data_IF_011604778247
#
_entry.id   IF_011604778247
#
_cell.length_a   1.000
_cell.length_b   1.000
_cell.length_c   1.000
_cell.angle_alpha   90.00
_cell.angle_beta   90.00
_cell.angle_gamma   90.00
#
_symmetry.space_group_name_H-M   'P 1'
#
loop_
_entity.id
_entity.type
_entity.pdbx_description
1 polymer ?
#
# COMPACT_ATOMS: atom_id res chain seq x y z
N UNK A 1 -39.43 -2.00 -13.45
CA UNK A 1 -39.38 -3.98 -13.67
C UNK A 1 -38.67 -4.34 -13.55
N UNK A 2 -38.57 -5.56 -12.94
CA UNK A 2 -36.58 -6.08 -12.58
C UNK A 2 -36.92 -7.60 -13.81
N UNK A 3 -36.13 -7.91 -14.26
CA UNK A 3 -35.86 -9.30 -15.13
C UNK A 3 -35.01 -10.10 -13.96
N UNK A 4 -35.88 -11.21 -13.52
CA UNK A 4 -35.15 -12.27 -13.02
C UNK A 4 -34.09 -13.12 -13.57
N UNK A 5 -32.99 -13.02 -13.27
CA UNK A 5 -32.15 -13.64 -14.18
C UNK A 5 -32.13 -14.79 -14.81
N UNK A 6 -32.14 -15.73 -13.30
CA UNK A 6 -32.01 -17.42 -13.31
C UNK A 6 -33.66 -17.85 -13.78
N UNK A 7 -34.85 -17.05 -14.54
CA UNK A 7 -35.70 -17.39 -15.08
C UNK A 7 -35.92 -17.44 -16.71
N UNK A 8 -34.42 -16.54 -17.17
CA UNK A 8 -33.55 -16.81 -18.55
C UNK A 8 -33.49 -18.23 -19.06
N UNK A 9 -33.50 -18.44 -20.34
CA UNK A 9 -32.89 -19.52 -21.12
C UNK A 9 -31.56 -18.59 -21.99
N UNK A 10 -30.26 -19.49 -21.61
CA UNK A 10 -29.04 -18.79 -22.46
C UNK A 10 -28.42 -19.97 -23.44
N UNK A 11 -27.80 -18.98 -24.30
CA UNK A 11 -27.32 -20.04 -25.20
C UNK A 11 -25.91 -19.89 -25.66
N UNK A 12 -24.82 -21.04 -26.31
CA UNK A 12 -23.81 -20.69 -26.45
C UNK A 12 -23.04 -19.77 -27.37
N UNK A 13 -23.96 -18.47 -27.35
CA UNK A 13 -23.26 -17.64 -28.47
C UNK A 13 -23.93 -16.34 -27.76
N UNK A 14 -23.39 -15.12 -28.00
CA UNK A 14 -23.54 -14.05 -27.37
C UNK A 14 -24.90 -13.41 -27.00
N UNK A 15 -25.32 -13.41 -25.85
CA UNK A 15 -26.40 -13.34 -25.11
C UNK A 15 -26.22 -11.41 -24.28
N UNK A 16 -27.32 -10.83 -24.76
CA UNK A 16 -27.43 -9.71 -24.36
C UNK A 16 -28.92 -8.72 -23.64
N UNK A 17 -28.42 -9.28 -22.31
CA UNK A 17 -29.61 -8.61 -21.20
C UNK A 17 -29.43 -7.81 -20.60
N UNK A 18 -30.36 -6.26 -20.79
CA UNK A 18 -31.94 -6.90 -21.58
C UNK A 18 -31.54 -6.28 -23.22
N UNK A 19 -32.18 -7.23 -23.73
CA UNK A 19 -32.03 -7.06 -25.34
C UNK A 19 -31.97 -5.61 -25.81
N UNK A 20 -33.04 -4.69 -24.84
CA UNK A 20 -33.06 -3.67 -24.81
C UNK A 20 -34.49 -2.62 -23.57
N UNK A 21 -34.14 -1.31 -23.31
CA UNK A 21 -34.54 -0.57 -21.78
C UNK A 21 -34.05 -0.70 -21.09
N UNK A 22 -34.70 0.05 -19.83
CA UNK A 22 -33.72 0.41 -19.19
C UNK A 22 -34.96 -0.41 -17.64
N UNK A 23 -33.82 -1.36 -17.14
CA UNK A 23 -34.36 -2.53 -16.31
C UNK A 23 -33.94 -3.03 -15.55
N UNK A 24 -33.99 -3.14 -13.85
CA UNK A 24 -33.08 -3.64 -12.94
C UNK A 24 -33.06 -5.19 -12.78
N UNK A 25 -31.89 -5.52 -12.83
CA UNK A 25 -31.56 -7.09 -12.60
C UNK A 25 -31.36 -7.33 -10.95
N UNK A 26 -32.40 -8.41 -10.88
CA UNK A 26 -32.42 -9.42 -9.52
C UNK A 26 -32.29 -10.84 -10.33
N UNK A 27 -31.14 -11.47 -9.43
CA UNK A 27 -30.75 -12.61 -9.49
C UNK A 27 -31.05 -13.50 -7.91
N UNK A 28 -32.25 -14.18 -8.11
CA UNK A 28 -31.93 -15.37 -6.89
C UNK A 28 -32.00 -16.73 -7.01
N UNK A 29 -31.41 -17.43 -7.86
CA UNK A 29 -31.28 -18.87 -8.83
C UNK A 29 -29.84 -18.69 -9.03
N UNK A 30 -29.48 -19.55 -10.08
CA UNK A 30 -28.75 -19.86 -10.93
C UNK A 30 -28.74 -19.36 -11.95
N UNK A 31 -27.89 -18.53 -12.96
CA UNK A 31 -27.81 -17.87 -14.54
C UNK A 31 -26.66 -18.37 -14.45
N UNK A 32 -26.59 -19.04 -15.98
CA UNK A 32 -25.64 -19.59 -16.24
C UNK A 32 -25.76 -19.24 -18.16
N UNK A 33 -24.92 -18.01 -18.28
CA UNK A 33 -24.66 -17.39 -19.71
C UNK A 33 -24.16 -18.73 -20.88
N UNK A 34 -23.24 -19.72 -20.31
CA UNK A 34 -22.35 -20.35 -21.00
C UNK A 34 -20.99 -19.78 -21.56
N UNK A 35 -21.26 -19.94 -22.83
CA UNK A 35 -19.94 -19.19 -23.29
C UNK A 35 -20.76 -18.25 -24.73
N UNK A 36 -19.65 -17.27 -25.01
CA UNK A 36 -19.99 -16.27 -25.49
C UNK A 36 -19.78 -15.09 -24.95
N UNK A 37 -19.36 -13.66 -26.09
CA UNK A 37 -19.36 -12.58 -25.12
C UNK A 37 -21.09 -11.93 -24.78
N UNK A 38 -21.37 -11.93 -23.43
CA UNK A 38 -21.87 -12.13 -22.95
C UNK A 38 -22.08 -10.60 -22.44
N UNK A 39 -23.25 -10.08 -22.44
CA UNK A 39 -23.66 -8.55 -21.81
C UNK A 39 -24.62 -8.94 -20.92
N UNK A 40 -24.54 -8.68 -19.47
CA UNK A 40 -25.84 -8.34 -18.52
C UNK A 40 -25.79 -7.08 -18.13
N UNK A 41 -26.54 -6.76 -18.31
CA UNK A 41 -26.82 -4.48 -17.85
C UNK A 41 -28.41 -4.33 -17.12
N UNK A 42 -27.78 -3.86 -15.95
CA UNK A 42 -28.83 -3.62 -14.89
C UNK A 42 -29.20 -2.24 -14.31
N UNK A 43 -30.59 -1.72 -14.85
CA UNK A 43 -30.40 -0.01 -14.60
C UNK A 43 -31.75 0.10 -13.41
N UNK A 44 -31.07 0.70 -12.41
CA UNK A 44 -32.35 1.41 -11.49
C UNK A 44 -32.49 2.63 -10.94
N UNK A 45 -33.27 3.56 -10.57
CA UNK A 45 -33.68 4.53 -9.84
C UNK A 45 -32.77 4.38 -8.46
N UNK A 46 -33.69 4.06 -7.78
CA UNK A 46 -33.55 3.72 -6.67
C UNK A 46 -33.24 2.57 -5.17
N UNK A 47 -32.75 1.79 -6.23
CA UNK A 47 -31.80 0.03 -5.50
C UNK A 47 -30.78 -0.26 -6.22
N UNK A 48 -30.31 -1.51 -6.29
CA UNK A 48 -29.33 -1.86 -6.98
C UNK A 48 -29.63 -1.78 -8.46
N UNK A 49 -28.73 -1.18 -9.52
CA UNK A 49 -28.67 -1.46 -10.70
C UNK A 49 -28.66 -3.10 -10.86
N UNK A 50 -27.87 -4.03 -10.46
CA UNK A 50 -27.85 -5.47 -10.45
C UNK A 50 -27.77 -6.00 -9.03
N UNK A 51 -29.25 -7.45 -8.63
CA UNK A 51 -29.12 -7.66 -7.11
C UNK A 51 -28.69 -8.81 -7.25
N UNK A 52 -27.97 -9.47 -6.84
CA UNK A 52 -27.57 -10.71 -6.91
C UNK A 52 -27.49 -11.81 -5.59
N UNK A 53 -28.27 -12.64 -5.15
CA UNK A 53 -28.85 -13.58 -3.98
C UNK A 53 -28.46 -14.62 -4.16
N UNK A 54 -27.91 -15.08 -5.65
CA UNK A 54 -27.93 -16.43 -5.97
C UNK A 54 -26.24 -16.33 -6.76
N UNK A 55 -26.25 -17.37 -7.91
CA UNK A 55 -24.95 -17.28 -8.69
C UNK A 55 -25.18 -16.52 -10.40
N UNK A 56 -24.34 -15.83 -10.45
CA UNK A 56 -24.15 -15.58 -11.77
C UNK A 56 -22.81 -16.02 -12.52
N UNK A 57 -23.01 -16.88 -13.59
CA UNK A 57 -21.78 -16.98 -14.34
C UNK A 57 -21.70 -16.97 -15.70
N UNK A 58 -21.34 -16.37 -16.45
CA UNK A 58 -20.82 -15.89 -17.91
C UNK A 58 -20.11 -16.69 -18.45
N UNK A 59 -19.21 -17.37 -17.92
CA UNK A 59 -18.41 -18.20 -18.90
C UNK A 59 -17.52 -18.85 -19.13
N UNK A 60 -17.38 -18.96 -20.35
CA UNK A 60 -16.06 -18.20 -21.31
C UNK A 60 -15.92 -17.14 -22.26
N UNK A 61 -15.26 -17.03 -22.53
CA UNK A 61 -15.30 -15.43 -23.47
C UNK A 61 -15.21 -14.80 -22.95
N UNK A 62 -15.19 -12.85 -23.96
CA UNK A 62 -14.84 -11.73 -23.01
C UNK A 62 -16.63 -10.93 -22.74
N UNK A 63 -16.73 -11.19 -21.53
CA UNK A 63 -17.77 -10.48 -20.60
C UNK A 63 -18.25 -9.76 -19.91
N UNK A 64 -19.14 -8.39 -19.95
CA UNK A 64 -19.54 -7.59 -19.51
C UNK A 64 -20.62 -7.24 -18.71
N UNK A 65 -20.48 -7.40 -17.38
CA UNK A 65 -21.74 -7.21 -16.29
C UNK A 65 -21.54 -5.12 -15.68
N UNK A 66 -22.84 -5.15 -16.33
CA UNK A 66 -22.78 -3.80 -15.78
C UNK A 66 -24.07 -3.14 -14.95
N UNK A 67 -24.03 -2.72 -13.67
CA UNK A 67 -24.88 -2.55 -12.92
C UNK A 67 -24.88 -0.93 -12.40
N UNK A 68 -26.19 0.05 -13.14
CA UNK A 68 -26.09 1.30 -12.93
C UNK A 68 -27.49 1.49 -11.98
N UNK A 69 -27.16 2.38 -10.83
CA UNK A 69 -28.55 3.01 -10.05
C UNK A 69 -28.34 4.59 -9.79
N UNK A 70 -29.46 5.24 -9.80
CA UNK A 70 -29.09 6.66 -9.88
C UNK A 70 -29.51 7.08 -7.95
N UNK A 71 -29.59 6.38 -7.34
CA UNK A 71 -29.45 6.77 -5.99
C UNK A 71 -29.05 5.60 -4.79
N UNK A 72 -29.06 4.00 -5.67
CA UNK A 72 -28.54 2.78 -4.83
C UNK A 72 -27.03 2.78 -5.35
N UNK A 73 -26.93 1.41 -5.21
CA UNK A 73 -25.15 1.22 -5.17
C UNK A 73 -25.57 0.59 -7.20
N UNK A 74 -24.54 0.65 -7.64
CA UNK A 74 -24.44 -0.24 -9.19
C UNK A 74 -24.65 -1.78 -8.71
N UNK A 75 -23.65 -2.07 -8.03
CA UNK A 75 -23.88 -4.15 -8.40
C UNK A 75 -23.96 -4.22 -6.68
N UNK A 76 -24.76 -4.62 -5.99
CA UNK A 76 -25.28 -5.85 -5.10
C UNK A 76 -24.64 -6.77 -4.72
N UNK A 77 -24.03 -8.02 -4.61
CA UNK A 77 -23.71 -9.21 -4.35
C UNK A 77 -23.57 -9.20 -2.98
N UNK A 78 -24.84 -10.00 -2.37
CA UNK A 78 -24.94 -10.54 -0.98
C UNK A 78 -24.57 -11.59 -0.50
N UNK A 79 -24.50 -12.14 0.50
CA UNK A 79 -24.24 -13.26 1.23
C UNK A 79 -24.77 -14.57 0.58
N UNK A 80 -23.20 -15.44 0.18
CA UNK A 80 -23.65 -16.37 0.04
C UNK A 80 -23.97 -16.36 -1.96
N UNK A 81 -23.54 -15.33 -2.35
CA UNK A 81 -24.04 -15.27 -3.68
C UNK A 81 -22.52 -15.36 -4.08
N UNK A 82 -22.40 -15.44 -5.70
CA UNK A 82 -21.18 -15.58 -6.58
C UNK A 82 -22.02 -14.61 -8.05
N UNK A 83 -20.72 -13.93 -8.59
CA UNK A 83 -20.55 -13.88 -9.52
C UNK A 83 -19.20 -13.85 -10.15
N UNK A 84 -19.33 -14.92 -11.32
CA UNK A 84 -17.95 -15.59 -12.01
C UNK A 84 -18.05 -15.33 -13.39
N UNK A 85 -17.09 -14.47 -14.07
CA UNK A 85 -17.15 -14.33 -15.28
C UNK A 85 -16.43 -15.10 -16.12
N UNK A 86 -15.33 -16.21 -15.66
CA UNK A 86 -14.85 -17.34 -15.74
C UNK A 86 -13.35 -17.27 -16.14
N UNK A 87 -13.29 -17.68 -18.11
CA UNK A 87 -12.26 -16.91 -19.02
C UNK A 87 -12.63 -15.98 -19.60
N UNK A 88 -11.37 -15.12 -19.92
CA UNK A 88 -11.37 -14.05 -20.72
C UNK A 88 -11.11 -12.44 -20.22
N UNK A 89 -11.12 -12.20 -21.35
CA UNK A 89 -11.09 -10.43 -20.75
C UNK A 89 -11.97 -9.88 -20.41
N UNK A 90 -12.84 -9.93 -18.93
CA UNK A 90 -14.08 -9.69 -18.60
C UNK A 90 -14.18 -8.18 -17.98
N UNK A 91 -15.32 -7.84 -17.80
CA UNK A 91 -15.55 -6.32 -17.31
C UNK A 91 -16.68 -6.22 -16.33
N UNK A 92 -16.52 -6.32 -15.49
CA UNK A 92 -17.46 -5.65 -13.98
C UNK A 92 -17.23 -4.46 -14.04
N UNK A 93 -18.82 -3.72 -14.32
CA UNK A 93 -18.57 -2.33 -13.85
C UNK A 93 -20.22 -1.60 -12.93
N UNK A 94 -19.70 -1.50 -11.97
CA UNK A 94 -20.81 -0.73 -10.74
C UNK A 94 -20.57 0.38 -10.96
N UNK A 95 -21.75 1.40 -11.27
CA UNK A 95 -22.11 2.78 -11.08
C UNK A 95 -23.46 2.99 -9.94
N UNK A 96 -22.75 3.95 -8.68
CA UNK A 96 -24.12 4.12 -8.20
C UNK A 96 -23.69 5.76 -7.18
N UNK A 97 -24.53 5.49 -6.62
CA UNK A 97 -24.43 7.15 -5.69
C UNK A 97 -24.27 6.38 -3.84
N UNK A 98 -24.89 5.24 -3.87
CA UNK A 98 -24.92 4.58 -2.40
C UNK A 98 -23.40 3.85 -2.18
N UNK A 99 -23.58 2.91 -1.82
CA UNK A 99 -22.54 1.92 -1.96
C UNK A 99 -22.02 1.41 -3.60
N UNK A 100 -21.11 2.00 -4.05
CA UNK A 100 -20.73 1.99 -5.50
C UNK A 100 -20.84 0.42 -6.08
N UNK A 101 -19.73 -0.44 -5.52
CA UNK A 101 -20.27 -1.59 -5.36
C UNK A 101 -19.92 -2.38 -3.74
N UNK A 102 -21.40 -3.13 -3.71
CA UNK A 102 -21.12 -3.40 -2.35
C UNK A 102 -20.88 -4.89 -2.81
N UNK A 103 -19.76 -5.86 -2.13
CA UNK A 103 -19.89 -7.14 -2.56
C UNK A 103 -19.63 -7.97 -0.79
N UNK A 104 -20.61 -8.67 -0.51
CA UNK A 104 -20.79 -9.64 0.67
C UNK A 104 -20.89 -11.13 -0.22
N UNK A 105 -20.60 -11.38 -1.26
CA UNK A 105 -20.38 -12.68 -1.59
C UNK A 105 -18.81 -12.93 -1.95
N UNK A 106 -18.95 -13.62 -3.27
CA UNK A 106 -17.81 -13.51 -4.10
C UNK A 106 -18.06 -13.25 -5.63
N UNK A 107 -17.09 -12.47 -5.81
CA UNK A 107 -16.73 -11.49 -7.27
C UNK A 107 -15.28 -12.74 -8.02
N UNK A 108 -15.74 -13.27 -8.76
CA UNK A 108 -14.61 -14.14 -9.33
C UNK A 108 -14.90 -13.82 -11.00
N UNK A 109 -13.30 -13.04 -11.72
CA UNK A 109 -13.41 -12.73 -12.80
C UNK A 109 -12.57 -13.77 -13.92
N UNK A 110 -11.61 -14.19 -12.88
CA UNK A 110 -10.82 -15.79 -13.42
C UNK A 110 -9.80 -15.94 -14.21
N UNK A 111 -9.88 -16.28 -15.66
CA UNK A 111 -8.29 -16.35 -16.00
C UNK A 111 -8.43 -15.08 -17.18
N UNK A 112 -7.53 -14.02 -17.43
CA UNK A 112 -7.81 -13.16 -18.30
C UNK A 112 -7.43 -11.26 -17.99
N UNK A 113 -7.07 -10.72 -18.82
CA UNK A 113 -6.91 -9.27 -18.43
C UNK A 113 -7.90 -8.31 -18.27
N UNK A 114 -8.90 -8.74 -16.69
CA UNK A 114 -9.76 -8.44 -16.45
C UNK A 114 -9.80 -7.13 -15.66
N UNK A 115 -11.28 -6.03 -15.68
CA UNK A 115 -11.52 -5.15 -15.04
C UNK A 115 -12.78 -5.23 -14.19
N UNK A 116 -12.44 -4.66 -13.10
CA UNK A 116 -13.92 -4.34 -11.95
C UNK A 116 -13.47 -2.79 -11.34
N UNK A 117 -14.60 -2.03 -12.26
CA UNK A 117 -14.89 -0.69 -12.03
C UNK A 117 -15.88 -0.33 -11.80
N UNK A 118 -15.56 0.48 -10.70
CA UNK A 118 -16.32 1.21 -9.21
C UNK A 118 -16.28 2.67 -10.03
N UNK A 119 -17.98 3.52 -10.35
CA UNK A 119 -17.75 4.97 -10.85
C UNK A 119 -18.63 5.26 -9.81
N UNK A 120 -18.67 6.75 -9.31
CA UNK A 120 -20.04 7.49 -9.26
C UNK A 120 -20.70 7.83 -9.96
N UNK A 121 -22.18 7.97 -9.81
CA UNK A 121 -23.54 8.55 -10.31
C UNK A 121 -23.90 9.67 -9.92
N UNK A 122 -22.79 11.02 -9.97
CA UNK A 122 -23.26 11.88 -9.22
C UNK A 122 -22.24 12.87 -8.54
N UNK A 123 -22.67 13.96 -7.92
CA UNK A 123 -21.73 15.08 -6.88
C UNK A 123 -22.07 14.73 -5.70
N UNK A 124 -22.54 13.08 -4.66
CA UNK A 124 -22.35 13.14 -3.58
C UNK A 124 -21.34 12.40 -3.02
N UNK A 125 -20.16 12.94 -2.12
CA UNK A 125 -19.02 11.85 -2.30
C UNK A 125 -19.39 11.42 -0.09
N UNK A 126 -20.53 10.58 -0.77
CA UNK A 126 -20.58 9.78 0.84
C UNK A 126 -20.17 8.37 0.87
N UNK A 127 -20.15 7.65 -0.17
CA UNK A 127 -20.05 6.07 0.11
C UNK A 127 -18.94 5.08 -1.08
N UNK A 128 -17.91 4.72 -0.54
CA UNK A 128 -16.80 3.94 -0.61
C UNK A 128 -17.20 2.34 -1.33
N UNK A 129 -17.03 1.62 -2.56
CA UNK A 129 -17.33 0.41 -2.71
C UNK A 129 -16.54 -0.17 -1.33
N UNK A 130 -17.93 -1.25 -0.84
CA UNK A 130 -17.83 -2.47 0.45
C UNK A 130 -17.35 -3.74 -0.10
N UNK A 131 -16.04 -4.16 0.03
CA UNK A 131 -15.76 -5.80 0.15
C UNK A 131 -15.63 -5.89 1.58
N UNK A 132 -17.19 -6.94 1.91
CA UNK A 132 -17.06 -7.93 2.93
C UNK A 132 -17.06 -9.31 2.91
N UNK A 133 -16.68 -9.60 1.43
CA UNK A 133 -16.78 -11.04 0.96
C UNK A 133 -15.22 -11.17 0.36
N UNK A 134 -15.34 -11.90 -1.04
CA UNK A 134 -13.88 -12.08 -2.15
C UNK A 134 -14.39 -11.54 -2.98
N UNK A 135 -13.50 -10.66 -3.58
CA UNK A 135 -13.18 -10.11 -4.71
C UNK A 135 -11.42 -11.15 -5.38
N UNK A 136 -12.00 -12.02 -6.25
CA UNK A 136 -10.38 -12.68 -6.82
C UNK A 136 -10.14 -12.47 -8.13
N UNK A 137 -9.43 -11.70 -9.13
CA UNK A 137 -9.10 -11.80 -10.46
C UNK A 137 -8.35 -13.06 -11.01
N UNK A 138 -7.53 -13.59 -9.88
CA UNK A 138 -7.02 -14.86 -10.61
C UNK A 138 -5.68 -15.08 -11.40
N UNK A 139 -5.90 -14.76 -12.64
CA UNK A 139 -4.30 -14.47 -13.51
C UNK A 139 -4.95 -13.79 -14.79
N UNK A 140 -3.77 -12.87 -15.09
CA UNK A 140 -3.67 -11.98 -15.81
C UNK A 140 -2.96 -10.72 -15.78
N UNK A 141 -3.45 -9.30 -16.41
CA UNK A 141 -2.88 -7.80 -16.17
C UNK A 141 -4.47 -7.75 -15.35
N UNK A 142 -4.71 -7.83 -14.42
CA UNK A 142 -5.86 -7.58 -13.96
C UNK A 142 -6.14 -6.37 -13.37
N UNK A 143 -7.55 -5.52 -13.68
CA UNK A 143 -7.28 -3.69 -12.87
C UNK A 143 -8.74 -3.78 -12.17
N UNK A 144 -8.89 -3.46 -10.83
CA UNK A 144 -9.51 -3.01 -10.16
C UNK A 144 -9.26 -1.36 -9.77
N UNK A 145 -10.51 -0.61 -10.04
CA UNK A 145 -10.78 0.78 -10.34
C UNK A 145 -11.80 0.97 -9.47
N UNK A 146 -11.44 2.21 -8.49
CA UNK A 146 -12.62 2.42 -7.12
C UNK A 146 -12.93 3.64 -7.11
N UNK A 147 -13.52 3.94 -7.99
CA UNK A 147 -14.05 6.05 -7.80
C UNK A 147 -14.86 5.76 -6.93
N UNK A 148 -14.11 6.47 -5.69
CA UNK A 148 -15.17 6.74 -4.40
C UNK A 148 -14.63 6.10 -2.72
N UNK A 149 -13.16 5.11 -3.50
CA UNK A 149 -12.68 4.31 -2.47
C UNK A 149 -12.74 2.77 -2.60
N UNK A 150 -12.08 2.53 -1.38
CA UNK A 150 -12.32 1.07 -1.08
C UNK A 150 -12.55 0.94 0.15
N UNK A 151 -13.70 -0.12 1.30
CA UNK A 151 -13.61 -0.12 2.66
C UNK A 151 -13.66 -1.59 2.31
N UNK A 152 -12.64 -2.62 2.80
CA UNK A 152 -12.51 -3.69 2.67
C UNK A 152 -12.35 -4.40 3.96
N UNK A 153 -13.17 -5.23 4.34
CA UNK A 153 -13.25 -6.36 5.11
C UNK A 153 -13.36 -7.57 4.97
N UNK A 154 -13.56 -7.94 3.91
CA UNK A 154 -12.86 -9.03 3.08
C UNK A 154 -11.77 -9.59 2.89
N UNK A 155 -11.34 -10.32 1.18
CA UNK A 155 -10.27 -10.59 0.55
C UNK A 155 -10.12 -10.10 -0.60
N UNK A 156 -8.89 -9.23 -0.94
CA UNK A 156 -8.87 -9.17 -2.52
C UNK A 156 -8.02 -9.73 -2.88
N UNK A 157 -7.73 -10.45 -3.70
CA UNK A 157 -6.82 -11.24 -4.55
C UNK A 157 -6.83 -10.58 -5.79
N UNK A 158 -5.56 -10.65 -6.43
CA UNK A 158 -5.61 -10.35 -7.71
C UNK A 158 -4.94 -11.19 -8.56
N UNK A 159 -3.71 -11.87 -7.90
CA UNK A 159 -3.19 -13.18 -8.55
C UNK A 159 -1.97 -13.13 -9.04
N UNK A 160 -1.69 -14.08 -10.57
CA UNK A 160 -0.62 -13.71 -10.99
C UNK A 160 -0.18 -12.85 -11.99
N UNK A 161 0.22 -11.98 -12.70
CA UNK A 161 0.67 -11.14 -13.75
C UNK A 161 0.44 -9.70 -12.82
N UNK A 162 0.82 -8.56 -13.54
CA UNK A 162 1.03 -7.16 -13.18
C UNK A 162 -0.53 -6.69 -13.04
N UNK A 163 -0.75 -6.56 -11.76
CA UNK A 163 -2.06 -5.88 -11.32
C UNK A 163 -2.02 -4.70 -11.07
N UNK A 164 -3.05 -3.87 -11.09
CA UNK A 164 -3.42 -2.61 -10.40
C UNK A 164 -4.61 -2.72 -9.60
N UNK A 165 -4.51 -2.09 -8.62
CA UNK A 165 -5.65 -1.20 -7.17
C UNK A 165 -5.40 -0.19 -7.66
N UNK A 166 -6.42 0.61 -7.54
CA UNK A 166 -6.59 1.91 -7.63
C UNK A 166 -7.89 1.98 -6.93
N UNK A 167 -7.78 2.96 -5.58
CA UNK A 167 -8.77 3.71 -4.59
C UNK A 167 -8.57 5.16 -5.17
N UNK A 168 -9.33 5.28 -5.67
CA UNK A 168 -9.54 6.98 -5.57
C UNK A 168 -10.96 7.61 -5.20
N UNK A 169 -10.70 8.61 -4.19
CA UNK A 169 -11.65 9.42 -3.54
C UNK A 169 -11.36 10.84 -3.49
N UNK A 170 -12.61 11.49 -3.77
CA UNK A 170 -13.00 12.73 -3.60
C UNK A 170 -12.94 13.84 -2.26
N UNK A 171 -12.47 12.65 -1.58
CA UNK A 171 -12.68 13.49 -0.03
C UNK A 171 -11.06 12.36 0.35
N UNK A 172 -10.07 13.71 0.56
CA UNK A 172 -8.50 13.09 1.22
C UNK A 172 -8.46 12.11 2.19
N UNK A 173 -9.13 11.77 2.90
CA UNK A 173 -9.37 11.44 4.25
C UNK A 173 -9.33 9.82 4.46
N UNK A 174 -9.84 9.23 3.46
CA UNK A 174 -9.78 7.57 3.52
C UNK A 174 -10.53 7.44 2.08
N UNK A 175 -9.05 7.05 1.21
CA UNK A 175 -9.32 6.20 -0.29
C UNK A 175 -9.37 4.58 -0.16
N UNK A 176 -8.59 4.48 1.23
CA UNK A 176 -8.29 3.02 1.21
C UNK A 176 -8.12 2.17 2.18
N UNK A 177 -9.42 1.46 2.76
CA UNK A 177 -9.33 0.86 4.44
C UNK A 177 -8.78 -0.39 4.20
N UNK A 178 -8.28 -1.11 4.98
CA UNK A 178 -8.10 -2.18 4.56
C UNK A 178 -7.96 -3.34 6.05
N UNK A 179 -8.78 -3.78 6.05
CA UNK A 179 -9.21 -4.08 7.91
C UNK A 179 -8.91 -5.72 7.50
N UNK A 180 -8.64 -6.33 6.48
CA UNK A 180 -8.54 -7.60 6.32
C UNK A 180 -7.37 -7.85 5.44
N UNK A 181 -7.81 -8.32 4.38
CA UNK A 181 -6.21 -8.78 3.40
C UNK A 181 -6.56 -8.39 1.84
N UNK A 182 -5.44 -7.57 1.11
CA UNK A 182 -4.96 -7.22 0.29
C UNK A 182 -3.68 -8.26 -0.33
N UNK A 183 -3.88 -8.82 -1.43
CA UNK A 183 -3.37 -9.57 -2.22
C UNK A 183 -3.01 -9.56 -3.87
N UNK A 184 -1.91 -8.96 -4.51
CA UNK A 184 -1.69 -8.53 -5.73
C UNK A 184 -1.16 -9.84 -6.13
N UNK A 185 -0.06 -10.37 -5.64
CA UNK A 185 0.14 -11.70 -5.80
C UNK A 185 1.58 -11.75 -6.67
N UNK A 186 1.97 -12.20 -7.66
CA UNK A 186 3.40 -12.32 -8.62
C UNK A 186 3.10 -11.57 -9.72
N UNK A 187 3.81 -10.71 -10.47
CA UNK A 187 4.35 -10.31 -11.04
C UNK A 187 4.54 -8.29 -10.84
N UNK A 188 4.74 -7.67 -11.56
CA UNK A 188 4.83 -6.45 -11.19
C UNK A 188 3.56 -5.07 -10.71
N UNK A 189 3.26 -4.99 -9.31
CA UNK A 189 2.38 -4.81 -9.33
C UNK A 189 2.05 -3.27 -8.69
N UNK A 190 1.18 -2.22 -8.35
CA UNK A 190 0.87 -1.33 -8.45
C UNK A 190 -0.38 -1.33 -7.59
N UNK A 191 -0.63 -0.90 -6.65
CA UNK A 191 -1.59 -0.33 -5.80
C UNK A 191 -1.51 1.37 -5.51
N UNK A 192 -2.28 2.31 -6.19
CA UNK A 192 -2.90 3.72 -5.80
C UNK A 192 -4.05 4.08 -5.11
N UNK A 193 -3.41 5.05 -4.41
CA UNK A 193 -4.77 5.86 -3.89
C UNK A 193 -4.75 7.27 -3.55
N UNK A 194 -5.66 7.71 -4.07
CA UNK A 194 -5.34 9.70 -4.17
C UNK A 194 -5.65 9.99 -2.63
N UNK A 195 -6.44 9.28 -2.07
CA UNK A 195 -6.17 9.76 -0.45
C UNK A 195 -5.60 8.73 0.49
N UNK A 196 -5.57 8.62 2.10
CA UNK A 196 -5.23 7.89 3.30
C UNK A 196 -5.39 6.25 2.61
N UNK A 197 -4.32 5.59 2.87
CA UNK A 197 -4.17 4.31 2.84
C UNK A 197 -4.13 3.98 4.34
N UNK A 198 -5.73 3.51 5.14
CA UNK A 198 -5.37 2.81 6.14
C UNK A 198 -5.37 1.26 6.38
N UNK A 199 -4.45 0.61 6.68
CA UNK A 199 -4.20 -0.49 6.46
C UNK A 199 -4.41 -1.22 8.78
N UNK A 200 -5.18 -1.83 8.58
CA UNK A 200 -5.42 -2.28 9.74
C UNK A 200 -4.99 -4.07 9.85
N UNK A 201 -4.99 -4.41 8.60
CA UNK A 201 -4.95 -5.86 7.67
C UNK A 201 -3.33 -6.24 7.61
N UNK A 202 -3.56 -6.60 6.15
CA UNK A 202 -2.54 -7.23 5.29
C UNK A 202 -2.42 -6.62 3.57
N UNK A 203 -1.47 -6.37 3.68
CA UNK A 203 -1.47 -5.84 2.55
C UNK A 203 0.00 -6.61 2.25
N UNK A 204 -0.24 -7.56 1.09
CA UNK A 204 0.66 -8.02 0.38
C UNK A 204 0.75 -8.36 -1.18
N UNK A 205 2.21 -7.94 -1.75
CA UNK A 205 2.47 -7.87 -3.24
C UNK A 205 3.03 -8.55 -4.08
N UNK A 206 3.53 -9.45 -2.85
CA UNK A 206 4.49 -11.25 -3.35
C UNK A 206 5.74 -10.83 -4.32
N UNK A 207 5.63 -11.59 -5.42
CA UNK A 207 7.49 -11.19 -5.94
C UNK A 207 6.97 -10.14 -7.26
N UNK A 208 8.05 -9.77 -7.31
CA UNK A 208 7.91 -8.24 -8.68
C UNK A 208 8.39 -7.39 -8.33
N UNK A 209 8.39 -6.22 -9.32
CA UNK A 209 8.58 -4.60 -8.89
C UNK A 209 7.47 -3.84 -8.85
N UNK A 210 7.20 -4.54 -7.03
CA UNK A 210 5.89 -3.55 -6.30
C UNK A 210 5.98 -2.30 -6.64
N UNK A 211 4.52 -1.86 -6.64
CA UNK A 211 4.32 -0.27 -5.97
C UNK A 211 3.69 0.30 -5.50
N UNK A 212 3.65 0.70 -3.54
CA UNK A 212 2.56 1.09 -3.06
C UNK A 212 2.55 2.59 -2.94
N UNK A 213 1.48 3.35 -3.79
CA UNK A 213 1.69 4.92 -3.75
C UNK A 213 0.38 5.89 -2.99
N UNK A 214 0.62 6.09 -2.14
CA UNK A 214 -0.41 7.15 -1.49
C UNK A 214 -0.36 8.60 -1.68
N UNK A 215 -1.22 9.47 -2.07
CA UNK A 215 -0.74 10.96 -2.40
C UNK A 215 -1.46 11.38 -1.12
N UNK A 216 -2.78 10.98 -0.30
CA UNK A 216 -2.81 11.14 1.01
C UNK A 216 -1.79 10.33 2.13
N UNK A 217 -1.33 9.57 1.85
CA UNK A 217 -0.22 8.93 3.04
C UNK A 217 -0.58 7.74 3.51
N UNK A 218 0.21 6.90 3.99
CA UNK A 218 -0.30 5.78 5.28
C UNK A 218 -0.57 5.99 6.13
N UNK A 219 -1.12 4.71 6.80
CA UNK A 219 -1.28 4.78 8.17
C UNK A 219 -1.59 2.95 8.52
N UNK A 220 -0.18 2.74 8.81
CA UNK A 220 -0.65 1.27 8.91
C UNK A 220 -0.57 0.36 10.52
N UNK A 221 -1.37 0.01 11.17
CA UNK A 221 -1.48 -0.52 11.84
C UNK A 221 -1.26 -1.99 12.01
N UNK A 222 -1.66 -2.54 10.55
CA UNK A 222 -1.49 -4.00 10.28
C UNK A 222 -0.31 -4.48 9.53
N UNK A 223 0.17 -5.20 8.32
CA UNK A 223 1.08 -5.37 7.83
C UNK A 223 1.32 -5.11 6.59
N UNK A 224 2.48 -4.71 6.45
CA UNK A 224 2.69 -4.61 4.84
C UNK A 224 3.97 -5.31 4.57
N UNK A 225 3.79 -6.10 3.39
CA UNK A 225 4.73 -7.05 2.59
C UNK A 225 4.69 -6.86 1.25
N UNK A 226 5.67 -6.68 0.70
CA UNK A 226 6.37 -6.15 -0.66
C UNK A 226 6.76 -6.79 -1.64
N UNK A 227 7.96 -8.11 -1.13
CA UNK A 227 8.07 -9.32 -1.32
C UNK A 227 9.36 -9.66 -1.61
N UNK A 228 9.48 -10.23 -2.86
CA UNK A 228 11.40 -10.35 -3.68
C UNK A 228 10.37 -8.92 -4.99
N UNK A 229 11.62 -8.39 -4.76
CA UNK A 229 11.63 -7.67 -6.03
C UNK A 229 12.24 -6.22 -5.87
N UNK A 230 12.59 -5.00 -6.39
CA UNK A 230 13.05 -4.16 -6.39
C UNK A 230 11.71 -2.93 -6.10
N UNK A 231 10.94 -2.76 -4.86
CA UNK A 231 9.82 -2.51 -4.46
C UNK A 231 9.69 -0.43 -4.29
N UNK A 232 8.62 -0.30 -3.71
CA UNK A 232 8.43 0.85 -3.35
C UNK A 232 7.05 1.18 -2.81
N UNK A 233 7.89 2.17 -1.60
CA UNK A 233 6.67 2.50 -0.70
C UNK A 233 6.79 3.94 -0.87
N UNK A 234 5.72 4.71 -1.67
CA UNK A 234 5.83 6.46 -1.33
C UNK A 234 4.33 6.86 -0.79
N UNK A 235 4.73 7.50 0.13
CA UNK A 235 3.42 8.70 0.90
C UNK A 235 3.80 9.78 0.25
N UNK A 236 2.97 10.63 -0.25
CA UNK A 236 3.55 12.04 -0.42
C UNK A 236 2.97 13.19 -0.02
N UNK A 237 1.58 13.46 0.44
CA UNK A 237 0.82 14.13 1.01
C UNK A 237 0.88 13.87 2.56
N UNK A 238 0.68 15.07 3.56
CA UNK A 238 0.97 15.08 5.13
C UNK A 238 -0.52 14.64 5.37
N UNK A 239 -0.90 13.45 5.91
CA UNK A 239 -1.44 12.88 7.44
C UNK A 239 -1.63 14.27 8.02
N UNK A 240 -3.21 14.44 8.69
CA UNK A 240 -3.38 15.40 9.29
C UNK A 240 -2.85 15.82 10.68
N UNK A 241 -1.89 14.79 10.83
CA UNK A 241 -0.77 15.11 11.82
C UNK A 241 0.57 15.36 11.38
N UNK A 242 0.74 15.50 10.08
CA UNK A 242 2.05 16.28 9.37
C UNK A 242 2.67 14.95 9.15
N UNK A 243 2.30 13.73 8.55
CA UNK A 243 3.15 12.76 8.53
C UNK A 243 2.46 11.74 7.56
N UNK A 244 3.26 11.67 6.11
CA UNK A 244 3.15 10.79 5.14
C UNK A 244 3.09 8.90 5.17
N UNK A 245 4.21 8.53 6.03
CA UNK A 245 3.98 7.28 6.56
C UNK A 245 3.93 7.49 7.93
N UNK A 246 3.03 6.56 8.38
CA UNK A 246 3.17 6.02 9.84
C UNK A 246 3.03 4.50 9.79
N UNK A 247 4.26 4.01 10.82
CA UNK A 247 3.99 2.67 10.99
C UNK A 247 4.04 2.35 12.82
N UNK A 248 3.02 1.85 13.32
CA UNK A 248 2.29 1.16 14.18
C UNK A 248 2.74 -0.68 14.47
N UNK A 249 3.10 -1.21 13.28
CA UNK A 249 3.41 -2.52 13.22
C UNK A 249 4.66 -2.97 12.29
N UNK A 250 4.24 -3.20 11.19
CA UNK A 250 5.36 -3.85 10.40
C UNK A 250 5.05 -3.36 8.94
N UNK A 251 6.17 -2.88 8.54
CA UNK A 251 6.57 -2.39 7.04
C UNK A 251 7.79 -3.46 7.05
N UNK A 252 8.07 -4.13 5.81
CA UNK A 252 8.62 -5.13 5.03
C UNK A 252 8.59 -5.62 3.58
N UNK A 253 9.72 -5.11 2.97
CA UNK A 253 9.91 -4.57 1.92
C UNK A 253 10.58 -5.80 1.10
N UNK A 254 11.43 -6.64 1.57
CA UNK A 254 11.64 -8.00 1.46
C UNK A 254 12.86 -8.29 0.79
N UNK A 255 12.97 -8.35 -0.63
CA UNK A 255 14.54 -8.23 -1.13
C UNK A 255 14.43 -7.90 -2.40
N UNK A 256 15.75 -7.05 -2.49
CA UNK A 256 16.17 -6.31 -3.60
C UNK A 256 16.61 -4.98 -3.56
N UNK A 257 16.66 -4.10 -4.37
CA UNK A 257 17.05 -2.98 -4.31
C UNK A 257 15.78 -1.85 -3.97
N UNK A 258 15.25 -1.49 -2.43
CA UNK A 258 14.32 -1.16 -2.03
C UNK A 258 14.22 0.40 -1.64
N UNK A 259 12.84 0.72 -2.39
CA UNK A 259 12.73 2.42 -2.03
C UNK A 259 11.89 3.01 -1.43
N UNK A 260 11.80 3.01 0.37
CA UNK A 260 10.10 4.02 0.81
C UNK A 260 10.60 5.66 0.63
N UNK A 261 9.87 6.43 0.36
CA UNK A 261 9.96 7.47 0.19
C UNK A 261 9.15 8.65 0.77
N UNK A 262 9.24 9.41 1.47
CA UNK A 262 7.69 10.59 2.07
C UNK A 262 8.23 11.72 2.05
N UNK A 263 7.19 12.64 0.95
CA UNK A 263 8.13 13.82 0.96
C UNK A 263 7.68 15.13 2.65
N UNK A 264 6.60 14.19 3.44
CA UNK A 264 7.26 14.89 4.63
C UNK A 264 7.84 13.97 5.59
N UNK A 265 6.86 13.57 6.88
CA UNK A 265 7.71 13.26 7.94
C UNK A 265 7.32 11.69 7.53
N UNK A 266 8.26 10.76 7.85
CA UNK A 266 8.32 9.27 8.36
C UNK A 266 7.94 9.49 10.02
N UNK A 267 7.04 8.44 10.40
CA UNK A 267 7.23 7.82 11.92
C UNK A 267 6.58 6.53 12.25
N UNK A 268 7.69 5.80 12.89
CA UNK A 268 7.96 4.73 13.47
C UNK A 268 7.89 4.22 14.83
N UNK A 269 7.07 3.61 15.35
CA UNK A 269 6.81 3.15 16.65
C UNK A 269 6.76 1.27 15.99
N UNK A 270 6.75 0.48 15.17
CA UNK A 270 6.82 -0.67 14.77
C UNK A 270 8.37 -1.21 14.19
N UNK A 271 7.99 -1.98 13.17
CA UNK A 271 9.37 -2.34 12.39
C UNK A 271 9.24 -1.72 10.80
N UNK A 272 10.50 -1.14 10.67
CA UNK A 272 10.70 -0.98 9.29
C UNK A 272 11.77 -1.73 8.57
N UNK A 273 11.70 -2.92 7.66
CA UNK A 273 12.17 -4.08 7.68
C UNK A 273 13.12 -3.56 6.07
N UNK A 274 13.89 -3.44 5.52
CA UNK A 274 14.31 -3.32 3.70
C UNK A 274 14.62 -4.76 3.40
N UNK A 275 15.19 -5.23 4.06
CA UNK A 275 15.93 -6.65 4.05
C UNK A 275 17.00 -6.95 3.17
N UNK A 276 17.11 -7.28 2.06
CA UNK A 276 18.84 -6.94 1.37
C UNK A 276 18.51 -6.80 -0.02
N UNK A 277 19.32 -5.82 -0.11
CA UNK A 277 19.67 -5.39 -1.17
C UNK A 277 20.32 -3.53 -1.26
N UNK A 278 20.60 -3.37 -2.50
CA UNK A 278 20.92 -1.98 -1.73
C UNK A 278 19.64 -0.88 -1.43
N UNK A 279 19.31 -0.51 -0.57
CA UNK A 279 18.09 0.13 -0.13
C UNK A 279 18.01 1.54 0.14
N UNK A 280 17.23 2.27 0.07
CA UNK A 280 17.22 3.74 -0.03
C UNK A 280 15.72 4.23 1.05
N UNK A 281 16.01 5.02 2.13
CA UNK A 281 14.79 5.42 2.90
C UNK A 281 15.25 6.82 2.89
N UNK A 282 14.50 7.54 2.39
CA UNK A 282 14.08 9.20 2.05
C UNK A 282 13.03 9.63 2.65
N UNK A 283 13.70 10.30 3.37
CA UNK A 283 12.45 11.89 3.92
C UNK A 283 12.76 12.59 4.55
N UNK A 284 11.73 13.77 4.64
CA UNK A 284 12.43 14.93 5.53
C UNK A 284 12.44 14.65 7.02
N UNK A 285 11.98 14.29 7.43
CA UNK A 285 12.47 14.09 8.84
C UNK A 285 12.39 12.47 9.23
N UNK A 286 12.54 11.67 10.00
CA UNK A 286 11.91 10.27 10.66
C UNK A 286 12.02 10.60 12.47
N UNK A 287 11.09 10.33 12.73
CA UNK A 287 10.25 10.07 13.72
C UNK A 287 10.38 8.70 14.19
N UNK A 288 11.51 8.40 14.82
CA UNK A 288 11.33 6.48 15.37
C UNK A 288 11.18 6.91 16.48
N UNK A 289 9.99 6.24 16.80
CA UNK A 289 9.54 6.69 18.53
C UNK A 289 9.55 5.25 18.95
N UNK A 290 10.78 4.84 19.61
CA UNK A 290 10.83 3.15 20.43
C UNK A 290 10.99 2.02 19.05
N UNK A 291 10.86 2.11 17.60
CA UNK A 291 10.71 1.33 16.66
C UNK A 291 12.19 0.87 16.43
N UNK A 292 11.86 0.00 15.41
CA UNK A 292 13.52 -0.50 14.71
C UNK A 292 13.24 0.01 12.98
N UNK A 293 14.38 0.45 12.69
CA UNK A 293 14.32 0.21 10.99
C UNK A 293 15.57 0.01 10.77
N UNK A 294 15.19 -1.54 9.93
CA UNK A 294 16.91 -2.03 9.65
C UNK A 294 16.74 -2.52 7.96
N UNK A 295 17.78 -1.94 7.64
CA UNK A 295 18.19 -2.26 6.41
C UNK A 295 18.35 -3.13 5.65
N UNK A 296 19.74 -3.83 6.52
CA UNK A 296 19.98 -5.62 5.95
C UNK A 296 21.42 -5.43 5.19
N UNK A 297 21.08 -6.43 4.43
CA UNK A 297 22.31 -6.55 3.91
C UNK A 297 22.61 -6.03 2.49
N UNK A 298 23.38 -5.11 2.28
CA UNK A 298 23.22 -4.15 0.99
C UNK A 298 24.51 -2.93 1.12
N UNK A 299 24.40 -2.10 0.39
CA UNK A 299 24.67 -0.51 0.45
C UNK A 299 23.57 -0.02 0.56
N UNK A 300 23.01 0.36 1.86
CA UNK A 300 22.12 1.37 2.12
C UNK A 300 22.39 2.65 2.63
N UNK A 301 21.45 3.06 2.10
CA UNK A 301 21.25 4.73 2.25
C UNK A 301 19.92 5.38 3.28
N UNK A 302 19.81 6.08 4.10
CA UNK A 302 19.10 6.41 4.94
C UNK A 302 19.49 7.67 4.92
N UNK A 303 18.17 8.67 4.29
CA UNK A 303 18.84 10.13 4.17
C UNK A 303 17.10 11.18 4.75
N UNK A 304 17.76 11.89 5.73
CA UNK A 304 16.64 13.01 6.06
C UNK A 304 17.65 14.36 5.90
N UNK A 305 16.64 15.20 5.82
CA UNK A 305 16.81 17.07 5.53
C UNK A 305 16.92 17.33 6.90
N UNK A 306 15.84 17.44 7.40
CA UNK A 306 15.31 17.88 9.12
C UNK A 306 16.65 16.90 10.05
N UNK A 307 16.90 15.49 9.89
CA UNK A 307 17.83 14.65 11.11
C UNK A 307 16.31 13.88 11.63
N UNK A 308 16.91 13.19 12.69
CA UNK A 308 16.58 11.67 13.32
C UNK A 308 15.79 12.90 14.32
N UNK A 309 14.38 11.97 14.96
CA UNK A 309 13.34 12.19 16.17
C UNK A 309 13.27 11.44 16.67
N UNK A 310 13.73 11.49 18.22
CA UNK A 310 12.98 10.25 18.86
C UNK A 310 11.84 10.62 19.68
N UNK A 311 10.88 9.73 20.59
CA UNK A 311 10.16 10.08 21.63
C UNK A 311 10.85 10.49 22.58
N UNK A 312 9.57 11.16 23.69
CA UNK A 312 10.35 11.67 25.15
C UNK A 312 10.55 10.28 25.78
N UNK A 313 10.51 9.35 25.32
CA UNK A 313 10.41 8.62 26.57
C UNK A 313 11.55 6.60 25.87
N UNK A 314 11.32 6.68 24.80
CA UNK A 314 11.56 5.66 23.87
C UNK A 314 12.93 6.22 23.20
N UNK A 315 14.26 5.58 22.80
CA UNK A 315 14.78 5.56 21.44
C UNK A 315 15.12 4.84 20.49
N UNK A 316 14.62 5.24 19.10
CA UNK A 316 14.51 4.37 17.85
C UNK A 316 15.89 3.71 17.66
N UNK A 317 15.62 2.54 16.97
CA UNK A 317 17.30 1.92 16.70
C UNK A 317 16.93 1.95 15.11
N UNK A 318 18.31 1.91 14.69
CA UNK A 318 18.38 2.17 13.15
C UNK A 318 19.52 0.88 12.94
N UNK A 319 19.23 -0.12 12.48
CA UNK A 319 20.38 -1.22 12.20
C UNK A 319 20.74 -1.37 10.20
N UNK A 320 21.74 -0.77 10.02
CA UNK A 320 22.01 -0.75 8.90
C UNK A 320 22.48 -1.86 8.27
N UNK A 321 23.63 -2.41 8.57
CA UNK A 321 23.57 -4.16 8.25
C UNK A 321 25.17 -4.41 8.05
N UNK A 322 25.08 -5.79 6.93
CA UNK A 322 26.16 -5.89 6.23
C UNK A 322 26.38 -5.10 4.50
N UNK A 323 27.59 -4.29 4.51
CA UNK A 323 27.99 -3.12 3.45
C UNK A 323 28.82 -2.02 3.91
N UNK A 324 28.85 -1.27 2.78
CA UNK A 324 29.04 0.11 3.10
C UNK A 324 27.97 1.32 3.05
N UNK A 325 27.44 1.72 4.29
CA UNK A 325 25.94 2.22 4.74
C UNK A 325 26.77 3.85 4.52
N UNK A 326 25.29 4.84 4.46
CA UNK A 326 25.38 5.86 4.04
C UNK A 326 24.02 6.48 5.20
N UNK A 327 24.45 6.85 5.61
CA UNK A 327 23.35 7.77 6.79
C UNK A 327 23.52 9.80 6.73
N UNK A 328 22.56 9.80 6.37
CA UNK A 328 22.59 11.26 6.40
C UNK A 328 21.74 12.13 7.02
N UNK A 329 22.29 13.00 8.24
CA UNK A 329 21.80 13.93 9.01
C UNK A 329 21.97 13.48 10.26
N UNK A 330 21.25 14.32 11.42
CA UNK A 330 22.10 14.24 12.81
C UNK A 330 20.49 14.19 13.39
N UNK A 331 20.16 13.67 14.54
CA UNK A 331 19.28 13.66 15.78
C UNK A 331 19.40 12.19 16.33
N UNK A 332 18.15 12.00 17.15
CA UNK A 332 18.31 11.15 18.80
C UNK A 332 17.90 10.12 17.60
N UNK A 333 18.46 8.91 18.84
CA UNK A 333 18.40 7.69 17.81
C UNK A 333 19.65 6.89 19.00
N UNK A 334 19.39 5.24 18.21
CA UNK A 334 20.71 4.72 18.12
C UNK A 334 21.11 3.77 16.89
N UNK A 335 21.79 4.21 16.54
CA UNK A 335 22.29 3.93 14.95
C UNK A 335 23.40 2.64 15.25
N UNK A 336 23.47 1.71 14.47
CA UNK A 336 24.40 0.58 14.05
C UNK A 336 24.84 0.46 12.56
N UNK A 337 25.92 0.58 12.39
CA UNK A 337 26.43 0.91 10.57
C UNK A 337 26.40 -0.80 10.42
N UNK A 338 27.28 -1.57 11.63
CA UNK A 338 27.44 -2.97 11.22
C UNK A 338 28.59 -3.73 10.45
N UNK A 339 28.87 -4.38 9.63
CA UNK A 339 30.35 -4.68 8.82
C UNK A 339 30.46 -4.19 7.72
N UNK A 340 31.28 -2.85 7.39
CA UNK A 340 31.99 -2.39 6.39
C UNK A 340 32.65 -0.95 5.93
N UNK A 341 32.13 -0.11 5.41
CA UNK A 341 33.12 1.64 5.80
C UNK A 341 31.86 2.13 5.53
N UNK A 342 30.84 2.29 7.31
CA UNK A 342 30.24 3.11 7.22
C UNK A 342 30.08 4.17 7.33
N UNK A 343 29.26 5.18 6.65
CA UNK A 343 29.28 6.54 6.62
C UNK A 343 28.20 7.28 7.41
N UNK A 344 28.38 8.31 8.04
CA UNK A 344 27.06 9.30 8.48
C UNK A 344 27.34 10.90 8.43
N UNK A 345 27.08 11.39 7.42
CA UNK A 345 27.46 12.58 6.80
C UNK A 345 26.40 13.47 7.66
N UNK A 346 27.00 14.77 8.10
CA UNK A 346 26.21 16.04 8.67
C UNK A 346 26.31 17.06 8.02
N UNK A 347 26.41 16.96 6.28
CA UNK A 347 26.45 18.43 5.81
C UNK A 347 25.18 19.50 6.10
N UNK A 348 23.72 18.56 6.07
CA UNK A 348 22.59 19.13 6.08
C UNK A 348 22.20 19.64 7.41
N UNK A 349 23.40 19.75 8.79
CA UNK A 349 23.28 19.49 10.45
C UNK A 349 24.55 20.36 10.75
N UNK A 350 24.74 21.69 10.43
CA UNK A 350 25.81 22.93 11.01
C UNK A 350 25.89 23.17 12.58
N UNK A 351 26.95 22.99 13.13
CA UNK A 351 26.97 23.37 14.25
C UNK A 351 28.17 22.42 15.01
N UNK A 352 27.85 22.57 16.61
CA UNK A 352 28.81 22.23 17.45
C UNK A 352 28.58 20.73 17.82
N UNK A 353 29.64 20.17 18.12
CA UNK A 353 28.77 18.79 18.54
C UNK A 353 30.09 18.43 19.63
N UNK A 354 29.60 18.43 20.82
CA UNK A 354 30.64 17.26 22.11
C UNK A 354 30.44 15.82 21.44
N UNK A 355 31.48 15.38 21.55
CA UNK A 355 31.90 13.56 22.11
C UNK A 355 31.60 13.12 23.29
N UNK A 356 30.89 12.10 23.62
CA UNK A 356 31.61 11.35 24.43
C UNK A 356 31.37 9.51 23.63
N UNK A 357 32.03 9.13 24.44
CA UNK A 357 32.18 7.86 24.70
C UNK A 357 32.06 6.58 25.60
N UNK A 358 31.48 5.71 24.88
CA UNK A 358 30.88 4.56 26.00
C UNK A 358 31.12 3.13 25.27
N UNK A 359 31.55 2.59 26.73
CA UNK A 359 32.62 0.84 26.19
C UNK A 359 33.63 0.78 25.94
N UNK A 360 34.30 0.18 25.52
CA UNK A 360 35.84 -0.20 24.87
C UNK A 360 35.89 -1.50 23.98
N UNK A 361 36.82 -1.24 22.76
CA UNK A 361 36.86 -2.19 21.97
C UNK A 361 35.88 -2.45 21.29
N UNK A 362 35.19 -3.76 20.84
CA UNK A 362 34.25 -3.79 20.02
C UNK A 362 32.32 -3.45 20.63
N UNK A 363 32.48 -3.06 21.86
CA UNK A 363 31.13 -2.32 22.37
C UNK A 363 31.49 -1.33 22.65
N UNK A 364 32.42 -0.19 21.47
CA UNK A 364 32.63 0.65 21.90
C UNK A 364 31.46 2.31 20.66
N UNK A 365 30.64 2.54 21.43
CA UNK A 365 29.56 3.47 21.25
C UNK A 365 30.17 5.32 21.06
N UNK A 366 29.77 5.69 20.21
CA UNK A 366 30.36 7.62 19.95
C UNK A 366 28.79 8.11 20.90
N UNK A 367 28.61 8.90 21.43
CA UNK A 367 27.88 9.72 21.66
C UNK A 367 27.88 11.31 21.32
N UNK A 368 27.59 11.55 20.01
CA UNK A 368 27.30 13.27 19.82
C UNK A 368 26.38 13.73 20.19
N UNK A 369 26.92 14.89 20.83
CA UNK A 369 25.85 15.59 21.57
C UNK A 369 25.84 17.05 20.91
N UNK A 370 24.28 17.71 20.41
CA UNK A 370 24.01 19.18 20.17
C UNK A 370 22.78 19.34 20.57
N UNK A 371 22.97 20.48 21.44
CA UNK A 371 21.66 21.04 22.45
C UNK A 371 21.41 19.71 23.54
N UNK A 372 20.04 19.47 23.10
CA UNK A 372 19.10 18.38 23.91
C UNK A 372 19.32 17.33 23.56
N UNK A 373 19.58 16.76 21.49
CA UNK A 373 19.73 15.76 21.18
C UNK A 373 21.03 15.06 21.43
N UNK A 374 20.56 13.58 21.08
CA UNK A 374 21.80 12.61 21.72
C UNK A 374 21.78 11.53 20.13
N UNK A 375 22.80 11.28 19.51
CA UNK A 375 23.25 10.32 18.55
C UNK A 375 23.86 9.44 18.96
N UNK A 376 23.33 8.05 19.42
CA UNK A 376 24.29 7.08 19.59
C UNK A 376 24.82 6.43 18.84
N UNK A 377 26.16 5.89 18.54
CA UNK A 377 26.73 5.74 17.31
C UNK A 377 27.58 4.37 17.30
N UNK A 378 27.53 2.86 16.65
CA UNK A 378 27.92 2.03 17.27
C UNK A 378 28.37 1.19 15.32
N UNK A 379 29.56 1.14 15.35
CA UNK A 379 30.30 0.85 13.94
C UNK A 379 30.32 1.28 13.14
N UNK A 380 30.04 2.42 13.42
CA UNK A 380 30.25 3.20 12.01
C UNK A 380 32.05 3.48 11.70
N UNK A 381 32.70 4.06 10.82
CA UNK A 381 33.64 4.31 10.47
C UNK A 381 34.44 5.79 10.34
N UNK A 382 33.46 6.41 9.48
CA UNK A 382 33.49 7.98 9.29
C UNK A 382 32.22 8.81 9.80
N UNK A 383 32.54 9.70 10.31
CA UNK A 383 31.73 11.10 10.14
C UNK A 383 32.21 11.93 8.88
N UNK A 384 31.26 12.36 7.65
CA UNK A 384 31.74 13.68 7.20
C UNK A 384 31.21 15.05 7.35
N UNK A 385 31.66 15.86 7.17
CA UNK A 385 31.02 17.03 7.09
C UNK A 385 31.47 17.50 5.60
N UNK A 386 31.03 18.70 4.98
CA UNK A 386 31.19 19.51 3.74
C UNK A 386 32.84 19.33 3.33
N UNK A 387 33.79 19.60 4.63
CA UNK A 387 34.95 19.77 4.17
C UNK A 387 36.02 18.79 5.02
N UNK A 388 35.56 18.09 6.06
CA UNK A 388 36.74 17.35 6.58
C UNK A 388 35.69 15.85 7.06
N UNK A 389 36.22 14.88 7.22
CA UNK A 389 36.18 13.52 7.44
C UNK A 389 36.78 13.09 9.14
N UNK A 390 35.91 12.52 9.78
CA UNK A 390 36.74 12.19 10.98
C UNK A 390 36.39 10.41 11.13
N UNK A 391 37.34 10.06 11.61
CA UNK A 391 37.40 8.63 11.52
C UNK A 391 36.94 8.41 13.13
N UNK A 392 35.76 7.29 13.31
CA UNK A 392 35.38 7.53 14.64
C UNK A 392 36.15 6.51 15.81
N UNK A 393 36.89 5.96 15.11
CA UNK A 393 37.84 4.83 15.97
C UNK A 393 38.83 6.10 16.97
N UNK A 394 39.17 7.12 16.25
CA UNK A 394 40.51 8.48 16.90
C UNK A 394 39.45 9.23 17.15
N UNK A 395 38.13 9.53 17.78
CA UNK A 395 37.51 10.22 18.12
C UNK A 395 37.70 10.39 19.89
N UNK A 396 37.61 10.87 20.75
CA UNK A 396 37.65 11.25 22.51
C UNK A 396 36.75 11.51 23.00
N UNK A 397 36.64 11.02 24.13
CA UNK A 397 36.15 11.87 24.88
C UNK A 397 36.19 13.52 25.29
N UNK A 398 34.97 14.10 25.28
CA UNK A 398 35.53 15.73 25.56
C UNK A 398 35.37 16.05 24.07
N UNK A 399 35.76 15.98 22.87
CA UNK A 399 36.50 16.76 21.63
C UNK A 399 34.88 17.43 20.83
N UNK A 400 35.69 17.98 20.58
CA UNK A 400 34.49 19.54 20.16
C UNK A 400 34.26 18.88 18.40
N UNK A 401 33.40 18.38 17.72
CA UNK A 401 33.34 18.19 15.98
C UNK A 401 32.65 19.56 15.83
N UNK A 402 33.49 20.64 14.91
CA UNK A 402 32.19 21.18 14.45
C UNK A 402 31.91 21.07 12.93
N UNK A 403 31.12 21.11 12.47
CA UNK A 403 30.61 21.03 11.13
C UNK A 403 30.19 22.43 10.70
N UNK A 404 30.37 22.75 9.48
CA UNK A 404 30.06 24.08 8.73
C UNK A 404 29.24 23.88 7.82
#
# INVERSE_FOLDING_TARGET
MAIELSNLTFTDQDDIIPESGVTQILNTGIANTLAGNDIITGIATDSGGIRNFGSINTGDDNDIITGTSMSGSGIENFSNSSIDTGNGNDIITAIGNAYILYNNGTINTGNGDDSIIAEENGNLPLYNSSNDGTINTSSGNDSIILNGGLYNSGVVLLGDGNDSLVADADLPDRALVNYNAIDTGNGDDIITSTGVIYNEGVINTDNGTDSIISDGGLSNSGVVFLGEGNDSLIGEADLPNGRAIENFNVIDTGKGDEYISTFSHLYNEGIINTGNGNDSIWSRAIYNNGGAIITGDGNDSIYTIQGFESGPNSSGAYFLGEGDDYLHGFGSGDFYGGNGNDIINFSQAPGTYTVGIWGEGRDRSVILTKGNQQMIISDFEFLWDVATSYNFANLTAGQIIVVG
#
